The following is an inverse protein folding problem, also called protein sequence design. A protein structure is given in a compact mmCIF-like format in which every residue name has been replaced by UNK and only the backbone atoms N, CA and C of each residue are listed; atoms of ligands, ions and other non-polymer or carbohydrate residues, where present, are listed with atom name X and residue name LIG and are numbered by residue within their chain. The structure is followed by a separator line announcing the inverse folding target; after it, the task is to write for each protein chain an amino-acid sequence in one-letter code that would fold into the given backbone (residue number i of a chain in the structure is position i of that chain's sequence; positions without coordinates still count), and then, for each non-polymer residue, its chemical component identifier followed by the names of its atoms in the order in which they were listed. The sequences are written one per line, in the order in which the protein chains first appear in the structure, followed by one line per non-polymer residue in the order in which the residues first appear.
data_IF_258713889915
#
_entry.id   IF_258713889915
#
_cell.length_a   1.000
_cell.length_b   1.000
_cell.length_c   1.000
_cell.angle_alpha   90.00
_cell.angle_beta   90.00
_cell.angle_gamma   90.00
#
_symmetry.space_group_name_H-M   'P 1'
#
loop_
_entity.id
_entity.type
_entity.pdbx_description
1 polymer ?
#
# COMPACT_ATOMS: atom_id res chain seq x y z
N UNK A 1 -28.97 -18.38 3.17
CA UNK A 1 -29.50 -17.24 3.20
C UNK A 1 -28.31 -16.29 3.30
N UNK A 2 -27.90 -16.04 2.65
CA UNK A 2 -26.50 -14.95 2.30
C UNK A 2 -26.72 -13.98 3.81
N UNK A 3 -25.29 -14.05 4.98
CA UNK A 3 -25.32 -12.92 5.79
C UNK A 3 -25.50 -11.68 5.38
N UNK A 4 -26.48 -11.14 5.64
CA UNK A 4 -26.77 -9.34 5.44
C UNK A 4 -25.41 -8.79 5.33
N UNK A 5 -25.30 -8.14 4.05
CA UNK A 5 -24.17 -7.25 4.47
C UNK A 5 -24.35 -5.97 5.02
N UNK A 6 -23.93 -5.43 5.88
CA UNK A 6 -24.15 -4.09 6.71
C UNK A 6 -22.99 -3.50 6.37
N UNK A 7 -22.85 -1.96 6.83
CA UNK A 7 -22.24 -1.04 6.47
C UNK A 7 -20.85 -1.34 6.86
N UNK A 8 -20.91 -2.10 8.61
CA UNK A 8 -20.09 -2.37 9.30
C UNK A 8 -18.97 -3.36 7.88
N UNK A 9 -20.09 -4.99 8.15
CA UNK A 9 -19.08 -5.79 7.21
C UNK A 9 -18.56 -5.52 5.99
N UNK A 10 -19.23 -4.30 5.24
CA UNK A 10 -18.53 -3.94 3.99
C UNK A 10 -17.55 -3.01 4.43
N UNK A 11 -16.78 -2.20 5.64
CA UNK A 11 -16.16 -1.53 6.04
C UNK A 11 -15.05 -2.25 6.69
N UNK A 12 -15.19 -3.19 7.44
CA UNK A 12 -13.98 -4.38 7.95
C UNK A 12 -13.13 -5.21 6.45
N UNK A 13 -14.22 -5.97 5.18
CA UNK A 13 -13.75 -6.28 4.38
C UNK A 13 -12.92 -5.17 3.29
N UNK A 14 -13.11 -3.76 3.00
CA UNK A 14 -12.47 -3.05 2.31
C UNK A 14 -11.09 -2.57 3.41
N UNK A 15 -11.00 -3.14 4.10
CA UNK A 15 -9.86 -2.88 5.62
C UNK A 15 -8.45 -3.41 4.66
N UNK A 16 -8.58 -4.53 3.94
CA UNK A 16 -7.48 -5.77 3.57
C UNK A 16 -7.06 -4.51 2.34
N UNK A 17 -7.49 -3.77 1.73
CA UNK A 17 -6.32 -3.00 0.49
C UNK A 17 -5.33 -2.06 1.77
N UNK A 18 -5.95 -1.30 2.81
CA UNK A 18 -4.87 0.04 3.39
C UNK A 18 -4.00 -0.92 4.33
N UNK A 19 -4.27 -2.39 4.24
CA UNK A 19 -3.06 -3.00 5.16
C UNK A 19 -2.33 -3.28 4.05
N UNK A 20 -2.98 -3.91 2.63
CA UNK A 20 -2.18 -4.14 1.48
C UNK A 20 -0.84 -3.24 1.55
N UNK A 21 -1.14 -1.71 1.13
CA UNK A 21 -0.69 -0.85 0.81
C UNK A 21 0.44 -0.69 1.71
N UNK A 22 -0.18 -1.19 3.07
CA UNK A 22 0.86 -0.26 4.16
C UNK A 22 1.79 -1.53 3.88
N UNK A 23 1.60 -2.71 3.98
CA UNK A 23 3.15 -3.72 4.03
C UNK A 23 4.00 -3.45 2.88
N UNK A 24 3.04 -2.87 1.24
CA UNK A 24 4.49 -2.68 0.36
C UNK A 24 4.75 -1.27 0.51
N UNK A 25 4.38 -0.33 1.15
CA UNK A 25 5.10 0.64 1.93
C UNK A 25 6.00 0.50 3.06
N UNK A 26 5.71 -0.01 3.58
CA UNK A 26 6.91 -0.46 4.44
C UNK A 26 7.99 -1.67 3.99
N UNK A 27 7.80 -2.36 3.27
CA UNK A 27 9.04 -3.20 2.49
C UNK A 27 9.76 -2.17 1.16
N UNK A 28 9.34 -1.31 0.81
CA UNK A 28 10.06 -0.05 0.12
C UNK A 28 10.84 0.58 1.05
N UNK A 29 10.14 0.80 2.10
CA UNK A 29 11.26 1.75 3.17
C UNK A 29 12.53 0.46 3.75
N UNK A 30 11.77 -0.89 3.72
CA UNK A 30 13.44 -1.71 4.05
C UNK A 30 13.92 -1.29 2.95
N UNK A 31 13.83 -2.04 1.61
CA UNK A 31 14.61 -2.01 0.20
C UNK A 31 15.94 -0.74 0.42
N UNK A 32 14.87 0.40 0.66
CA UNK A 32 16.06 1.42 0.82
C UNK A 32 16.83 2.29 2.29
N UNK A 33 16.71 1.41 3.16
CA UNK A 33 17.31 1.43 4.45
C UNK A 33 18.50 -0.19 3.94
N UNK A 34 18.02 -1.03 3.89
CA UNK A 34 19.56 -1.62 2.91
C UNK A 34 19.82 -1.30 2.12
N UNK A 35 19.56 -0.39 1.44
CA UNK A 35 20.70 -0.05 0.15
C UNK A 35 21.27 0.97 0.59
N UNK A 36 20.78 1.70 1.12
CA UNK A 36 21.78 3.07 2.02
C UNK A 36 22.86 1.93 2.87
N UNK A 37 23.16 1.35 3.37
CA UNK A 37 24.13 0.33 3.81
C UNK A 37 25.63 0.12 3.22
N UNK A 38 25.22 0.04 1.52
CA UNK A 38 25.78 0.07 0.49
C UNK A 38 26.48 1.00 0.19
N UNK A 39 26.22 2.61 0.11
CA UNK A 39 26.47 3.70 0.01
C UNK A 39 28.28 3.98 0.51
N UNK A 40 29.07 4.62 -0.22
CA UNK A 40 30.45 4.66 0.05
C UNK A 40 30.49 6.22 0.76
N UNK A 41 30.76 6.10 2.12
CA UNK A 41 30.58 7.67 2.67
C UNK A 41 31.49 8.79 2.45
N UNK A 42 32.59 8.20 1.84
CA UNK A 42 33.48 8.61 1.48
C UNK A 42 33.10 9.96 -0.18
N UNK A 43 32.22 9.32 -0.88
CA UNK A 43 31.62 10.23 -1.85
C UNK A 43 30.54 10.53 -1.43
N UNK A 44 30.99 12.53 -2.24
CA UNK A 44 29.62 13.42 -1.96
C UNK A 44 28.37 13.35 -2.36
N UNK A 45 28.18 12.40 -3.40
CA UNK A 45 27.24 12.03 -4.46
C UNK A 45 26.30 10.85 -3.52
N UNK A 46 26.99 9.83 -2.84
CA UNK A 46 26.78 8.93 -1.90
C UNK A 46 26.14 9.48 -0.58
N UNK A 47 26.73 10.91 -0.17
CA UNK A 47 26.14 11.59 0.60
C UNK A 47 25.09 12.28 0.71
N UNK A 48 24.60 12.52 -0.56
CA UNK A 48 23.39 13.30 -0.70
C UNK A 48 22.02 12.10 -1.12
N UNK A 49 22.51 11.13 -1.83
CA UNK A 49 21.48 9.87 -1.85
C UNK A 49 21.19 9.15 -0.42
N UNK A 50 21.95 9.34 0.25
CA UNK A 50 21.47 8.81 2.01
C UNK A 50 20.68 9.71 2.45
N UNK A 51 20.86 10.82 2.59
CA UNK A 51 20.31 11.99 3.14
C UNK A 51 18.99 11.69 2.44
N UNK A 52 18.91 11.79 1.27
CA UNK A 52 17.68 11.81 0.34
C UNK A 52 16.46 10.42 0.59
N UNK A 53 17.42 9.24 0.91
CA UNK A 53 16.54 8.04 1.22
C UNK A 53 16.31 7.79 2.72
N UNK A 54 17.34 8.26 3.44
CA UNK A 54 16.74 8.35 4.98
C UNK A 54 15.12 9.00 5.31
N UNK A 55 15.23 10.76 4.68
CA UNK A 55 13.79 10.74 4.52
C UNK A 55 12.99 10.25 4.31
N UNK A 56 13.13 9.51 3.28
CA UNK A 56 11.97 8.64 2.51
C UNK A 56 11.87 7.11 3.00
N UNK A 57 12.70 6.84 3.80
CA UNK A 57 13.06 5.95 4.91
C UNK A 57 11.39 6.29 5.64
N UNK A 58 11.64 7.40 6.65
CA UNK A 58 10.99 7.97 7.94
C UNK A 58 9.46 8.29 7.19
N UNK A 59 9.35 9.15 6.41
CA UNK A 59 7.87 9.31 5.29
C UNK A 59 7.18 7.55 5.08
N UNK A 60 7.79 6.75 4.69
CA UNK A 60 6.84 5.64 4.20
C UNK A 60 6.76 4.81 5.09
N UNK A 61 7.86 4.92 6.48
CA UNK A 61 7.01 4.01 7.78
C UNK A 61 6.17 5.02 8.22
N UNK A 62 5.98 6.34 8.31
CA UNK A 62 4.85 6.83 8.76
C UNK A 62 3.68 6.48 8.31
N UNK A 63 3.76 6.71 6.63
CA UNK A 63 2.68 6.11 6.21
C UNK A 63 1.97 4.86 6.23
N UNK A 64 3.24 4.04 6.46
CA UNK A 64 2.93 2.83 6.16
C UNK A 64 1.82 2.33 7.77
N UNK A 65 1.82 2.63 8.69
CA UNK A 65 1.77 2.71 10.41
C UNK A 65 0.22 3.36 10.27
N UNK A 66 0.19 4.27 9.22
CA UNK A 66 -0.96 5.10 9.75
C UNK A 66 -2.01 4.23 8.94
N UNK A 67 -1.57 4.12 7.69
CA UNK A 67 -2.54 2.63 6.64
C UNK A 67 -2.87 1.70 7.34
N UNK A 68 -1.62 0.87 8.36
CA UNK A 68 -2.29 -0.27 9.02
C UNK A 68 -2.90 0.15 10.19
N UNK A 69 -3.00 1.48 10.83
CA UNK A 69 -3.43 1.67 11.83
C UNK A 69 -5.37 1.87 11.06
N UNK A 70 -5.41 2.43 10.15
CA UNK A 70 -6.80 2.87 9.21
C UNK A 70 -7.30 0.99 9.60
N UNK A 71 -6.68 0.15 8.47
CA UNK A 71 -7.43 -0.83 8.21
C UNK A 71 -7.60 -1.95 9.85
N UNK A 72 -7.02 -1.50 10.72
CA UNK A 72 -7.32 -2.00 11.87
C UNK A 72 -8.78 -1.59 12.90
N UNK A 73 -8.45 -0.55 12.45
CA UNK A 73 -10.09 0.38 12.72
C UNK A 73 -11.51 -0.13 11.67
N UNK A 74 -11.20 -0.34 10.57
CA UNK A 74 -11.90 -0.61 10.13
C UNK A 74 -12.48 -1.74 9.76
N UNK A 75 -11.64 -3.04 10.14
CA UNK A 75 -11.65 -4.10 10.63
C UNK A 75 -12.35 -4.01 11.92
N UNK A 76 -12.20 -3.12 12.86
CA UNK A 76 -12.76 -3.30 14.43
C UNK A 76 -14.51 -2.97 14.05
N UNK A 77 -14.64 -1.75 12.72
CA UNK A 77 -16.06 -1.45 12.69
C UNK A 77 -16.89 -3.25 12.37
N UNK A 78 -17.14 -4.18 12.50
CA UNK A 78 -17.21 -5.41 11.25
C UNK A 78 -18.99 -5.23 12.29
N UNK A 79 -18.96 -5.28 13.54
CA UNK A 79 -20.36 -5.55 14.49
C UNK A 79 -20.44 -3.89 14.28
N UNK A 80 -20.39 -3.20 13.63
CA UNK A 80 -20.98 -1.22 13.76
C UNK A 80 -22.05 -1.50 13.87
N UNK A 81 -23.14 -1.10 14.49
CA UNK A 81 -24.56 -1.48 14.46
C UNK A 81 -25.56 -0.35 13.13
N UNK A 82 -26.10 -0.79 12.37
CA UNK A 82 -26.51 -0.02 10.85
C UNK A 82 -27.77 1.23 11.72
N UNK A 83 -27.53 2.43 11.65
CA UNK A 83 -28.01 3.40 11.95
C UNK A 83 -28.90 3.26 10.77
N UNK A 84 -30.05 4.66 10.72
CA UNK A 84 -31.17 5.14 9.83
C UNK A 84 -30.49 5.67 9.08
N UNK A 85 -30.94 5.30 7.48
CA UNK A 85 -29.78 6.00 6.51
C UNK A 85 -31.33 6.44 5.87
N UNK A 86 -30.30 8.08 5.17
CA UNK A 86 -31.68 8.04 3.98
C UNK A 86 -31.42 7.63 2.98
N UNK A 87 -32.35 6.94 2.80
CA UNK A 87 -32.01 6.43 1.15
C UNK A 87 -32.52 6.80 -0.22
N UNK A 88 -33.36 8.14 -0.19
CA UNK A 88 -32.63 8.77 -1.18
C UNK A 88 -31.49 9.31 -1.55
N UNK A 89 -30.92 9.46 -0.62
CA UNK A 89 -29.35 10.07 -0.27
C UNK A 89 -28.49 8.74 -1.19
N UNK A 90 -29.00 7.94 -0.54
CA UNK A 90 -28.02 6.61 -0.95
C UNK A 90 -28.44 6.22 -2.50
N UNK A 91 -29.23 6.32 -2.96
CA UNK A 91 -29.24 5.81 -4.21
C UNK A 91 -29.31 7.56 -5.35
N UNK A 92 -28.71 8.86 -4.69
CA UNK A 92 -28.47 9.45 -5.30
C UNK A 92 -27.28 9.20 -6.52
N UNK A 93 -27.48 9.68 -7.53
CA UNK A 93 -26.43 9.72 -9.18
C UNK A 93 -24.86 10.13 -8.25
N UNK A 94 -24.99 10.87 -7.67
CA UNK A 94 -23.42 11.37 -6.89
C UNK A 94 -22.67 10.31 -6.04
N UNK A 95 -23.82 9.36 -5.25
CA UNK A 95 -23.26 8.61 -4.92
C UNK A 95 -23.02 7.49 -4.97
N UNK A 96 -23.98 7.01 -6.60
CA UNK A 96 -23.50 5.84 -7.54
C UNK A 96 -21.61 6.58 -8.06
N UNK A 97 -21.46 7.95 -8.63
CA UNK A 97 -20.51 8.27 -9.56
C UNK A 97 -19.11 8.39 -8.56
N UNK A 98 -19.55 8.15 -7.29
CA UNK A 98 -18.47 8.32 -6.06
C UNK A 98 -17.90 6.90 -6.21
N UNK A 99 -18.62 5.59 -6.10
CA UNK A 99 -18.30 4.49 -6.35
C UNK A 99 -17.61 4.03 -7.65
N UNK A 100 -18.35 4.04 -8.88
CA UNK A 100 -17.80 3.81 -9.76
C UNK A 100 -16.16 4.53 -10.03
N UNK A 101 -16.38 6.12 -9.24
CA UNK A 101 -14.61 6.64 -9.69
C UNK A 101 -14.02 5.40 -8.69
N UNK A 102 -14.31 5.05 -7.64
CA UNK A 102 -13.51 4.27 -6.60
C UNK A 102 -12.93 2.88 -7.45
N UNK A 103 -14.12 2.01 -7.99
CA UNK A 103 -13.75 1.18 -9.11
C UNK A 103 -12.75 1.17 -9.75
N UNK A 104 -12.92 1.94 -10.31
CA UNK A 104 -12.21 2.41 -11.60
C UNK A 104 -10.66 2.84 -11.05
N UNK A 105 -10.58 3.42 -9.98
CA UNK A 105 -9.14 3.78 -9.48
C UNK A 105 -9.02 2.44 -8.95
N UNK A 106 -9.42 1.52 -8.19
CA UNK A 106 -8.64 0.06 -7.94
C UNK A 106 -8.44 -0.79 -9.25
N UNK A 107 -8.99 -0.48 -10.18
CA UNK A 107 -8.44 -0.90 -11.71
C UNK A 107 -7.40 -0.48 -11.76
N UNK A 108 -7.23 0.79 -11.84
CA UNK A 108 -6.03 1.19 -12.60
C UNK A 108 -4.70 0.87 -11.64
N UNK A 109 -4.76 1.22 -10.36
CA UNK A 109 -4.20 0.55 -9.25
C UNK A 109 -3.49 -0.79 -9.30
N UNK A 110 -4.67 -1.63 -10.03
CA UNK A 110 -4.37 -3.02 -10.34
C UNK A 110 -3.18 -3.07 -11.49
N UNK A 111 -3.31 -2.57 -12.74
CA UNK A 111 -2.88 -2.31 -13.50
C UNK A 111 -1.29 -1.75 -13.84
N UNK A 112 -0.96 -0.78 -12.77
CA UNK A 112 0.05 -0.17 -12.26
C UNK A 112 0.71 -1.47 -11.31
N UNK A 113 0.34 -2.42 -10.25
CA UNK A 113 0.56 -3.56 -10.19
C UNK A 113 1.27 -4.39 -10.56
N UNK A 114 0.35 -4.74 -12.00
CA UNK A 114 0.41 -5.47 -12.66
C UNK A 114 2.27 -5.58 -13.50
N UNK A 115 1.69 -4.12 -13.81
CA UNK A 115 3.25 -3.90 -14.63
C UNK A 115 4.63 -3.62 -13.80
N UNK A 116 4.58 -3.38 -12.39
CA UNK A 116 5.68 -2.92 -11.55
C UNK A 116 6.11 -4.37 -11.47
N UNK A 117 5.06 -5.11 -11.12
CA UNK A 117 6.14 -6.51 -10.45
C UNK A 117 6.48 -7.30 -11.11
N UNK A 118 6.43 -6.95 -12.84
CA UNK A 118 7.25 -7.69 -13.78
C UNK A 118 8.69 -7.01 -14.33
N UNK A 119 8.78 -6.16 -13.24
CA UNK A 119 10.04 -4.76 -13.47
C UNK A 119 10.52 -5.36 -12.27
N UNK A 120 9.79 -5.46 -10.92
CA UNK A 120 10.09 -5.70 -9.70
C UNK A 120 11.05 -7.72 -9.65
N UNK A 121 10.42 -8.22 -10.70
CA UNK A 121 10.94 -9.79 -11.09
C UNK A 121 12.32 -9.60 -11.86
N UNK A 122 12.32 -8.88 -12.77
CA UNK A 122 13.19 -8.66 -13.77
C UNK A 122 14.65 -8.23 -12.72
N UNK A 123 14.09 -7.07 -11.81
CA UNK A 123 15.42 -6.83 -10.80
C UNK A 123 16.02 -7.42 -9.87
N UNK A 124 14.95 -8.55 -9.43
CA UNK A 124 15.19 -9.16 -8.43
C UNK A 124 15.76 -10.75 -8.68
N UNK A 125 15.82 -10.88 -10.36
CA UNK A 125 16.47 -11.77 -10.81
C UNK A 125 17.89 -11.65 -11.15
N UNK A 126 18.16 -10.12 -11.29
CA UNK A 126 19.43 -9.49 -11.75
C UNK A 126 20.48 -9.43 -10.60
N UNK A 127 19.79 -9.18 -9.29
CA UNK A 127 19.94 -9.10 -8.12
C UNK A 127 21.00 -10.38 -7.85
N UNK A 128 19.91 -11.45 -7.92
CA UNK A 128 20.17 -13.13 -7.31
C UNK A 128 21.55 -13.71 -8.40
N UNK A 129 22.00 -13.20 -9.22
CA UNK A 129 22.48 -12.98 -10.04
C UNK A 129 23.56 -12.70 -10.26
N UNK A 130 24.06 -11.69 -9.80
CA UNK A 130 25.34 -10.97 -9.16
C UNK A 130 25.19 -12.10 -7.67
N UNK A 131 24.76 -11.78 -7.08
CA UNK A 131 25.02 -12.79 -5.73
C UNK A 131 25.81 -13.94 -6.12
N UNK A 132 25.09 -14.91 -7.30
CA UNK A 132 25.78 -16.17 -7.22
C UNK A 132 27.40 -16.12 -7.92
N UNK A 133 27.58 -14.70 -9.31
CA UNK A 133 28.72 -14.24 -9.25
C UNK A 133 29.79 -14.11 -8.34
N UNK A 134 29.67 -13.05 -7.31
CA UNK A 134 30.20 -12.40 -6.54
C UNK A 134 31.09 -13.68 -5.07
N UNK A 135 29.90 -15.02 -5.21
CA UNK A 135 30.14 -16.18 -4.02
C UNK A 135 31.13 -17.21 -4.87
N UNK A 136 31.40 -16.98 -6.08
CA UNK A 136 32.56 -17.46 -6.39
C UNK A 136 33.79 -16.75 -6.56
#
# INVERSE_FOLDING_TARGET
MGDEQTCGKGLAENAALPAALGTVTAAMAQVLELHMRALDLGDPNAAKEREAYAKLVEEQRAVAAELQATANRMTGYRDLPMGRHDMTVMSDARTVDAFEKLVKTKQELLALLQRTKEQDEKMLAAMRGTIKRSGR
#
